data_IF_339359858612
#
_entry.id   IF_339359858612
#
_cell.length_a   1.000
_cell.length_b   1.000
_cell.length_c   1.000
_cell.angle_alpha   90.00
_cell.angle_beta   90.00
_cell.angle_gamma   90.00
#
_symmetry.space_group_name_H-M   'P 1'
#
loop_
_entity.id
_entity.type
_entity.pdbx_description
1 polymer ?
#
# COMPACT_ATOMS: atom_id res chain seq x y z
N UNK A 1 64.06 55.33 38.27
CA UNK A 1 65.15 53.90 39.13
C UNK A 1 64.94 52.72 38.62
N UNK A 2 65.24 52.48 37.92
CA UNK A 2 65.20 50.93 37.33
C UNK A 2 65.82 49.95 37.81
N UNK A 3 64.92 49.66 39.10
CA UNK A 3 65.64 48.42 39.68
C UNK A 3 65.66 47.08 38.58
N UNK A 4 67.37 47.12 37.99
CA UNK A 4 67.17 45.67 37.31
C UNK A 4 67.50 44.18 38.21
N UNK A 5 66.21 43.91 38.56
CA UNK A 5 66.27 42.19 39.06
C UNK A 5 67.05 41.74 37.95
N UNK A 6 68.52 41.31 38.15
CA UNK A 6 69.03 40.68 37.49
C UNK A 6 68.31 39.15 37.95
N UNK A 7 67.25 38.66 37.30
CA UNK A 7 66.79 37.21 38.07
C UNK A 7 67.34 36.26 37.35
N UNK A 8 68.28 35.33 37.95
CA UNK A 8 68.86 33.87 37.53
C UNK A 8 67.83 33.55 36.16
N UNK A 9 68.52 32.88 35.71
CA UNK A 9 68.43 32.28 34.17
C UNK A 9 67.49 31.02 34.39
N UNK A 10 66.92 30.03 35.68
CA UNK A 10 66.51 29.42 36.20
C UNK A 10 65.32 30.08 36.29
N UNK A 11 64.81 31.27 37.29
CA UNK A 11 63.88 31.95 37.93
C UNK A 11 63.26 32.70 36.54
N UNK A 12 63.47 32.71 35.68
CA UNK A 12 63.45 33.14 34.48
C UNK A 12 62.95 32.38 33.53
N UNK A 13 63.13 30.64 33.73
CA UNK A 13 62.31 30.29 33.33
C UNK A 13 60.79 29.74 33.96
N UNK A 14 60.91 29.57 35.05
CA UNK A 14 60.09 29.23 35.99
C UNK A 14 58.91 30.12 35.45
N UNK A 15 59.02 31.63 35.41
CA UNK A 15 58.29 32.36 35.14
C UNK A 15 57.55 32.85 33.88
N UNK A 16 58.27 31.98 32.57
CA UNK A 16 58.08 31.95 31.34
C UNK A 16 57.40 30.35 31.50
N UNK A 17 57.43 29.28 32.83
CA UNK A 17 56.73 28.74 32.08
C UNK A 17 55.00 28.88 33.18
N UNK A 18 55.00 29.64 33.95
CA UNK A 18 53.70 30.24 34.76
C UNK A 18 53.06 31.06 33.73
N UNK A 19 53.67 31.97 33.29
CA UNK A 19 53.00 32.60 32.16
C UNK A 19 52.16 31.60 31.26
N UNK A 20 52.94 30.72 30.45
CA UNK A 20 52.36 29.90 29.24
C UNK A 20 51.34 29.05 30.10
N UNK A 21 51.45 28.13 31.26
CA UNK A 21 50.47 27.68 32.05
C UNK A 21 49.20 28.95 32.12
N UNK A 22 49.18 29.99 32.07
CA UNK A 22 48.20 30.70 32.88
C UNK A 22 47.73 30.67 31.11
N UNK A 23 48.14 31.29 30.25
CA UNK A 23 47.70 31.36 28.75
C UNK A 23 46.99 30.50 28.16
N UNK A 24 47.59 28.92 28.42
CA UNK A 24 46.91 27.69 28.15
C UNK A 24 45.40 27.67 29.00
N UNK A 25 45.33 27.82 30.24
CA UNK A 25 44.37 27.98 30.80
C UNK A 25 43.44 28.81 30.51
N UNK A 26 43.77 29.85 30.09
CA UNK A 26 42.77 31.34 29.82
C UNK A 26 42.49 30.76 28.22
N UNK A 27 43.04 30.06 27.31
CA UNK A 27 42.53 29.55 25.93
C UNK A 27 41.48 28.56 26.33
N UNK A 28 41.73 27.60 27.20
CA UNK A 28 40.47 26.35 27.40
C UNK A 28 39.22 27.15 28.39
N UNK A 29 39.61 27.82 28.98
CA UNK A 29 38.23 28.80 29.67
C UNK A 29 37.57 29.62 28.40
N UNK A 30 38.39 30.08 27.64
CA UNK A 30 37.45 30.80 26.85
C UNK A 30 36.58 29.87 25.62
N UNK A 31 37.85 29.03 25.34
CA UNK A 31 37.47 27.86 24.66
C UNK A 31 35.63 26.98 25.08
N UNK A 32 35.83 26.91 26.62
CA UNK A 32 34.26 26.42 26.76
C UNK A 32 33.84 27.25 27.11
N UNK A 33 33.94 28.57 27.01
CA UNK A 33 32.90 29.49 26.97
C UNK A 33 32.30 30.02 25.60
N UNK A 34 32.86 29.57 24.62
CA UNK A 34 32.25 29.69 23.04
C UNK A 34 31.73 28.96 22.59
N UNK A 35 32.17 27.47 23.05
CA UNK A 35 31.33 26.35 22.99
C UNK A 35 29.99 26.17 23.46
N UNK A 36 29.89 26.48 24.53
CA UNK A 36 28.56 26.28 25.52
C UNK A 36 27.59 27.08 25.00
N UNK A 37 28.12 28.06 23.64
CA UNK A 37 27.08 29.06 23.43
C UNK A 37 26.84 28.70 21.70
N UNK A 38 27.40 27.84 21.41
CA UNK A 38 27.02 27.78 20.32
C UNK A 38 25.73 26.89 20.40
N UNK A 39 25.07 27.03 19.68
CA UNK A 39 23.57 26.39 19.19
C UNK A 39 23.86 26.11 17.84
N UNK A 40 24.09 24.60 17.40
CA UNK A 40 24.33 23.81 16.33
C UNK A 40 23.28 24.34 15.28
N UNK A 41 23.48 24.84 14.25
CA UNK A 41 22.80 25.29 13.24
C UNK A 41 22.31 24.34 12.42
N UNK A 42 22.76 22.48 12.87
CA UNK A 42 22.01 21.20 12.28
C UNK A 42 21.16 20.71 13.31
N UNK A 43 20.82 21.17 14.26
CA UNK A 43 20.55 20.29 15.40
C UNK A 43 18.32 20.51 14.87
N UNK A 44 18.13 21.65 14.57
CA UNK A 44 16.47 21.58 14.23
C UNK A 44 16.05 20.93 12.99
N UNK A 45 17.40 21.26 12.09
CA UNK A 45 16.99 20.23 10.33
C UNK A 45 17.33 18.70 10.96
N UNK A 46 18.14 18.22 11.39
CA UNK A 46 18.21 16.83 11.86
C UNK A 46 16.85 16.09 12.19
N UNK A 47 16.29 17.01 13.15
CA UNK A 47 14.96 16.34 14.30
C UNK A 47 14.06 16.59 13.06
N UNK A 48 13.76 16.67 12.18
CA UNK A 48 12.55 17.34 11.67
C UNK A 48 12.84 15.63 10.36
N UNK A 49 14.18 15.94 10.40
CA UNK A 49 14.45 14.33 9.49
C UNK A 49 14.65 13.15 9.63
N UNK A 50 14.50 13.11 11.06
CA UNK A 50 14.13 12.06 12.46
C UNK A 50 12.92 11.61 12.12
N UNK A 51 12.49 12.46 12.43
CA UNK A 51 10.60 12.33 12.50
C UNK A 51 10.41 11.65 11.34
N UNK A 52 10.76 12.69 10.05
CA UNK A 52 9.88 12.38 8.71
C UNK A 52 10.16 10.68 8.66
N UNK A 53 11.84 10.34 8.56
CA UNK A 53 12.57 8.74 8.14
C UNK A 53 11.38 8.02 9.33
N UNK A 54 11.42 8.16 10.42
CA UNK A 54 10.18 7.02 11.22
C UNK A 54 9.20 7.40 11.19
N UNK A 55 8.43 8.17 10.03
CA UNK A 55 7.12 7.83 10.01
C UNK A 55 7.15 7.42 8.54
N UNK A 56 8.02 7.38 7.62
CA UNK A 56 8.29 6.64 6.24
C UNK A 56 8.48 5.03 6.72
N UNK A 57 9.35 4.69 8.48
CA UNK A 57 9.44 3.60 8.59
C UNK A 57 8.20 2.78 9.10
N UNK A 58 7.75 3.33 9.42
CA UNK A 58 6.17 2.83 10.33
C UNK A 58 5.34 2.86 9.11
N UNK A 59 5.06 3.40 7.88
CA UNK A 59 4.70 3.43 6.88
C UNK A 59 4.79 1.78 5.93
N UNK A 60 6.34 1.53 5.44
CA UNK A 60 7.24 0.82 4.69
C UNK A 60 6.76 -0.74 5.96
N UNK A 61 6.57 -0.33 7.16
CA UNK A 61 6.21 -1.98 7.77
C UNK A 61 4.84 -2.53 7.92
N UNK A 62 4.18 -1.26 8.03
CA UNK A 62 2.30 -1.54 7.61
C UNK A 62 2.36 -1.85 5.97
N UNK A 63 3.05 -1.61 5.31
CA UNK A 63 3.12 -1.81 3.65
C UNK A 63 3.60 -3.03 3.58
N UNK A 64 4.55 -3.90 4.56
CA UNK A 64 4.83 -5.04 4.20
C UNK A 64 3.48 -5.86 4.65
N UNK A 65 2.92 -5.70 6.24
CA UNK A 65 1.62 -6.57 6.25
C UNK A 65 0.35 -6.70 5.56
N UNK A 66 0.09 -5.54 4.95
CA UNK A 66 -0.98 -4.99 3.97
C UNK A 66 -0.85 -5.88 2.47
N UNK A 67 0.84 -5.82 2.05
CA UNK A 67 1.15 -6.39 0.48
C UNK A 67 0.37 -7.75 0.91
N UNK A 68 0.40 -8.78 1.34
CA UNK A 68 -0.50 -10.31 0.71
C UNK A 68 -1.80 -9.87 0.75
N UNK A 69 -2.37 -9.21 1.83
CA UNK A 69 -3.41 -9.19 2.13
C UNK A 69 -4.04 -8.58 0.28
N UNK A 70 -2.99 -7.44 -0.07
CA UNK A 70 -3.53 -7.18 -1.71
C UNK A 70 -3.51 -7.99 -2.57
N UNK A 71 -2.53 -9.09 -2.35
CA UNK A 71 -2.25 -9.94 -3.26
C UNK A 71 -3.30 -11.20 -3.27
N UNK A 72 -3.53 -11.51 -2.70
CA UNK A 72 -3.97 -12.37 -1.96
C UNK A 72 -5.83 -12.11 -2.42
N UNK A 73 -6.33 -10.69 -2.12
CA UNK A 73 -7.43 -10.28 -2.34
C UNK A 73 -8.15 -9.98 -4.30
N UNK A 74 -6.63 -9.53 -4.60
CA UNK A 74 -6.89 -9.27 -6.18
C UNK A 74 -7.08 -11.08 -6.99
N UNK A 75 -5.85 -11.79 -5.98
CA UNK A 75 -5.93 -13.42 -6.70
C UNK A 75 -7.16 -14.24 -6.60
N UNK A 76 -8.21 -13.79 -5.78
CA UNK A 76 -9.37 -14.45 -5.19
C UNK A 76 -10.19 -13.71 -5.82
N UNK A 77 -10.23 -12.25 -6.40
CA UNK A 77 -11.27 -11.95 -7.54
C UNK A 77 -10.75 -12.32 -9.18
N UNK A 78 -9.75 -12.73 -9.11
CA UNK A 78 -9.43 -12.90 -10.90
C UNK A 78 -9.82 -14.17 -11.16
N UNK A 79 -9.38 -15.26 -9.91
CA UNK A 79 -9.31 -16.83 -9.84
C UNK A 79 -11.38 -17.15 -10.05
N UNK A 80 -12.40 -15.97 -9.56
CA UNK A 80 -13.79 -15.63 -9.56
C UNK A 80 -14.06 -16.51 -11.13
N UNK A 81 -14.54 -17.66 -11.42
CA UNK A 81 -14.55 -18.56 -12.42
C UNK A 81 -16.84 -17.73 -12.72
N UNK A 82 -16.31 -17.71 -13.67
CA UNK A 82 -17.76 -17.64 -14.32
C UNK A 82 -19.17 -18.19 -14.18
N UNK A 83 -18.56 -19.14 -13.50
CA UNK A 83 -19.84 -20.20 -12.22
C UNK A 83 -20.25 -19.17 -11.04
N UNK A 84 -21.12 -19.42 -10.68
CA UNK A 84 -21.61 -18.49 -9.53
C UNK A 84 -21.15 -18.82 -7.91
N UNK A 85 -20.36 -17.76 -7.85
CA UNK A 85 -19.25 -17.64 -6.87
C UNK A 85 -20.39 -18.57 -5.37
N UNK A 86 -20.19 -19.36 -4.59
CA UNK A 86 -20.37 -19.58 -3.06
C UNK A 86 -20.57 -18.36 -2.46
N UNK A 87 -21.88 -17.94 -1.74
CA UNK A 87 -22.47 -16.65 -1.19
C UNK A 87 -21.06 -16.49 0.08
N UNK A 88 -20.47 -17.72 0.45
CA UNK A 88 -19.43 -17.50 1.65
C UNK A 88 -18.04 -17.17 0.91
N UNK A 89 -17.82 -17.38 -0.66
CA UNK A 89 -16.78 -16.71 -1.33
C UNK A 89 -17.00 -15.59 -1.45
N UNK A 90 -18.41 -14.91 -1.47
CA UNK A 90 -18.87 -13.71 -1.69
C UNK A 90 -17.97 -12.74 -0.73
N UNK A 91 -18.66 -13.23 0.54
CA UNK A 91 -18.60 -12.67 1.57
C UNK A 91 -17.06 -12.63 2.02
N UNK A 92 -16.56 -13.48 2.00
CA UNK A 92 -14.68 -13.41 2.47
C UNK A 92 -14.54 -12.54 1.28
N UNK A 93 -14.81 -12.11 0.26
CA UNK A 93 -14.14 -11.24 -1.07
C UNK A 93 -13.96 -9.61 -0.26
N UNK A 94 -15.62 -9.64 -0.03
CA UNK A 94 -15.81 -8.21 0.77
C UNK A 94 -15.31 -7.92 2.30
N UNK A 95 -15.04 -8.72 2.55
CA UNK A 95 -14.21 -8.47 4.53
C UNK A 95 -12.53 -8.31 3.55
N UNK A 96 -12.53 -9.13 2.60
CA UNK A 96 -10.89 -8.67 2.58
C UNK A 96 -10.54 -7.18 1.70
N UNK A 97 -11.74 -6.80 0.94
CA UNK A 97 -11.73 -5.43 0.27
C UNK A 97 -11.88 -4.15 1.43
N UNK A 98 -12.82 -4.92 2.47
CA UNK A 98 -13.27 -3.89 3.30
C UNK A 98 -11.48 -3.61 4.20
N UNK A 99 -10.62 -4.95 5.20
CA UNK A 99 -9.90 -4.89 5.83
C UNK A 99 -8.60 -4.22 4.68
N UNK A 100 -8.70 -4.18 3.48
CA UNK A 100 -7.70 -3.44 2.44
C UNK A 100 -8.16 -1.80 2.89
N UNK A 101 -9.26 -1.62 2.59
CA UNK A 101 -9.93 0.07 2.62
C UNK A 101 -9.20 0.74 3.97
N UNK A 102 -9.38 -0.10 5.18
CA UNK A 102 -9.46 -0.23 6.38
C UNK A 102 -7.94 -0.26 7.16
N UNK A 103 -7.41 -0.91 6.95
CA UNK A 103 -5.36 -1.32 6.66
C UNK A 103 -4.68 0.08 7.20
N UNK A 104 -4.82 1.10 7.01
CA UNK A 104 -4.10 2.60 7.95
C UNK A 104 -5.14 2.77 8.91
N UNK A 105 -6.65 2.43 8.84
CA UNK A 105 -7.01 2.97 10.18
C UNK A 105 -7.02 2.83 11.31
N UNK A 106 -7.12 4.03 12.57
CA UNK A 106 -6.11 3.72 14.03
C UNK A 106 -5.05 3.85 13.60
N UNK A 107 -4.03 3.91 13.01
CA UNK A 107 -2.32 3.98 12.79
C UNK A 107 -2.04 5.83 13.06
N UNK A 108 -1.62 5.70 13.58
CA UNK A 108 -0.38 6.71 13.72
C UNK A 108 0.05 7.33 12.74
N UNK A 109 0.26 6.88 11.19
CA UNK A 109 0.85 7.08 10.04
C UNK A 109 0.07 8.13 9.62
N UNK A 110 0.84 9.65 8.96
CA UNK A 110 0.75 10.53 8.74
C UNK A 110 1.11 10.69 6.94
N UNK A 111 1.51 9.33 6.43
CA UNK A 111 2.06 9.41 4.99
C UNK A 111 0.93 9.74 4.28
N UNK A 112 0.95 10.37 3.33
CA UNK A 112 -0.59 10.78 2.22
C UNK A 112 -0.82 9.48 1.27
N UNK A 113 0.48 8.62 0.56
CA UNK A 113 0.52 7.39 0.55
C UNK A 113 -0.59 6.33 1.18
N UNK A 114 -0.89 6.65 2.31
CA UNK A 114 -2.28 5.22 2.76
C UNK A 114 -3.26 5.90 2.20
N UNK A 115 -3.62 6.88 1.78
CA UNK A 115 -4.96 6.96 1.12
C UNK A 115 -4.75 6.06 -0.15
N UNK A 116 -4.18 5.47 -0.74
CA UNK A 116 -4.14 4.98 -1.86
C UNK A 116 -4.80 3.69 -1.34
N UNK A 117 -4.52 3.19 -0.16
CA UNK A 117 -5.83 2.01 -0.18
C UNK A 117 -6.71 2.10 0.07
N UNK A 118 -7.48 2.99 0.29
CA UNK A 118 -8.84 2.99 -0.02
C UNK A 118 -9.08 3.46 -1.16
N UNK A 119 -8.45 3.81 -2.20
CA UNK A 119 -8.81 4.13 -3.60
C UNK A 119 -8.24 2.65 -4.20
N UNK A 120 -7.57 1.44 -3.73
CA UNK A 120 -7.11 0.28 -3.99
C UNK A 120 -8.80 -0.75 -3.84
N UNK A 121 -8.97 -0.66 -2.67
CA UNK A 121 -10.46 -1.54 -1.82
C UNK A 121 -11.40 -0.68 -2.95
N UNK A 122 -11.97 0.52 -3.64
CA UNK A 122 -12.95 0.52 -4.51
C UNK A 122 -12.37 0.26 -5.77
N UNK A 123 -11.43 0.41 -6.08
CA UNK A 123 -11.00 -0.41 -7.55
C UNK A 123 -11.43 -1.96 -7.54
N UNK A 124 -10.58 -2.89 -6.29
CA UNK A 124 -10.94 -4.07 -6.32
C UNK A 124 -12.67 -4.54 -5.89
N UNK A 125 -13.69 -3.49 -5.20
CA UNK A 125 -15.17 -3.20 -5.64
C UNK A 125 -15.83 -3.94 -6.77
N UNK A 126 -15.12 -2.53 -7.26
CA UNK A 126 -15.87 -2.34 -9.02
C UNK A 126 -15.40 -3.23 -9.66
N UNK A 127 -14.11 -3.79 -9.72
CA UNK A 127 -13.60 -4.76 -10.66
C UNK A 127 -14.24 -6.62 -9.67
N UNK A 128 -14.88 -6.42 -8.82
CA UNK A 128 -15.19 -7.64 -8.59
C UNK A 128 -16.82 -7.91 -8.73
N UNK A 129 -17.68 -6.59 -8.77
CA UNK A 129 -18.85 -6.37 -9.25
C UNK A 129 -18.96 -6.43 -10.60
N UNK A 130 -18.30 -5.96 -11.56
CA UNK A 130 -17.59 -6.29 -13.09
C UNK A 130 -17.56 -7.75 -13.27
N UNK A 131 -16.80 -8.88 -12.66
CA UNK A 131 -16.47 -10.11 -12.34
C UNK A 131 -17.67 -10.87 -12.46
N UNK A 132 -18.55 -10.12 -11.54
CA UNK A 132 -20.22 -11.04 -10.87
C UNK A 132 -21.03 -10.70 -12.39
N UNK A 133 -21.34 -9.42 -12.95
CA UNK A 133 -21.80 -9.61 -14.33
C UNK A 133 -21.06 -10.08 -15.65
N UNK A 134 -20.21 -10.23 -15.89
CA UNK A 134 -19.95 -11.02 -16.47
C UNK A 134 -20.44 -12.30 -16.40
N UNK A 135 -19.78 -13.08 -15.27
CA UNK A 135 -19.71 -14.42 -14.63
C UNK A 135 -22.14 -14.56 -15.36
N UNK A 136 -22.37 -13.67 -14.48
CA UNK A 136 -24.13 -13.77 -14.73
C UNK A 136 -24.59 -14.01 -16.16
N UNK A 137 -24.38 -12.82 -17.05
CA UNK A 137 -24.28 -12.86 -18.51
C UNK A 137 -23.88 -13.80 -19.60
N UNK A 138 -22.61 -14.53 -18.91
CA UNK A 138 -22.20 -15.59 -19.67
C UNK A 138 -23.25 -17.01 -19.14
N UNK A 139 -23.54 -16.70 -18.06
CA UNK A 139 -24.62 -17.90 -17.86
C UNK A 139 -25.96 -18.01 -18.30
N UNK A 140 -26.43 -16.60 -18.31
CA UNK A 140 -27.96 -16.45 -19.48
C UNK A 140 -27.49 -16.66 -20.62
N UNK A 141 -26.08 -15.98 -21.38
CA UNK A 141 -25.76 -16.75 -23.09
C UNK A 141 -26.04 -18.25 -23.03
N UNK A 142 -25.46 -19.05 -22.47
CA UNK A 142 -25.53 -20.48 -22.45
C UNK A 142 -27.09 -21.15 -22.26
N UNK A 143 -27.78 -20.59 -20.88
CA UNK A 143 -29.36 -20.71 -21.01
C UNK A 143 -29.94 -20.34 -21.96
N UNK A 144 -29.69 -19.20 -22.96
CA UNK A 144 -30.74 -18.81 -23.78
C UNK A 144 -30.09 -19.98 -24.95
N UNK A 145 -28.65 -20.40 -25.44
CA UNK A 145 -28.16 -21.69 -26.74
C UNK A 145 -28.80 -22.30 -26.44
N UNK A 146 -29.11 -22.88 -24.77
CA UNK A 146 -29.54 -23.95 -24.96
C UNK A 146 -31.00 -24.05 -25.01
N UNK A 147 -31.80 -22.95 -24.70
CA UNK A 147 -33.58 -22.81 -25.04
C UNK A 147 -33.79 -22.70 -26.45
N UNK A 148 -32.87 -22.29 -27.11
CA UNK A 148 -32.49 -21.65 -28.75
C UNK A 148 -32.62 -23.19 -29.31
N UNK A 149 -31.51 -24.13 -29.21
CA UNK A 149 -31.57 -25.66 -29.62
C UNK A 149 -32.49 -26.05 -29.08
N UNK A 150 -32.72 -25.95 -28.21
CA UNK A 150 -34.26 -26.69 -27.81
C UNK A 150 -35.55 -26.83 -28.68
N UNK A 151 -35.57 -25.26 -28.52
CA UNK A 151 -36.76 -24.63 -29.67
C UNK A 151 -36.48 -24.58 -31.06
N UNK A 152 -35.25 -24.61 -31.75
CA UNK A 152 -35.27 -24.97 -32.84
C UNK A 152 -35.57 -26.70 -33.08
N UNK A 153 -35.08 -27.70 -32.70
CA UNK A 153 -35.10 -28.96 -32.56
C UNK A 153 -36.85 -29.12 -32.56
N UNK A 154 -37.59 -28.75 -31.50
CA UNK A 154 -38.74 -28.58 -31.30
C UNK A 154 -40.03 -28.60 -32.31
N UNK A 155 -39.21 -27.20 -33.57
CA UNK A 155 -40.12 -26.45 -34.46
C UNK A 155 -39.61 -27.69 -35.85
N UNK A 156 -38.46 -27.70 -35.75
CA UNK A 156 -37.99 -29.03 -37.09
C UNK A 156 -39.16 -30.37 -37.20
N UNK A 157 -39.12 -30.98 -35.68
CA UNK A 157 -39.72 -31.62 -35.29
C UNK A 157 -41.59 -31.72 -35.26
N UNK A 158 -41.86 -30.75 -35.69
CA UNK A 158 -43.05 -30.37 -35.24
C UNK A 158 -43.46 -29.76 -37.03
N UNK A 159 -42.43 -29.50 -37.98
CA UNK A 159 -42.61 -29.12 -39.09
C UNK A 159 -42.61 -30.47 -40.10
N UNK A 160 -41.74 -31.66 -39.56
CA UNK A 160 -41.81 -33.28 -40.16
C UNK A 160 -42.76 -34.10 -39.72
N UNK A 161 -43.42 -33.68 -38.57
CA UNK A 161 -45.18 -33.99 -38.14
C UNK A 161 -45.77 -33.56 -39.16
N UNK A 162 -46.20 -32.78 -39.38
CA UNK A 162 -47.45 -31.65 -39.64
C UNK A 162 -47.18 -32.02 -41.58
N UNK A 163 -45.74 -32.54 -41.92
CA UNK A 163 -45.79 -32.73 -43.31
C UNK A 163 -45.93 -33.84 -43.46
N UNK A 164 -45.73 -34.99 -42.77
CA UNK A 164 -46.00 -36.22 -42.29
C UNK A 164 -47.94 -36.57 -42.50
N UNK A 165 -48.32 -35.98 -41.35
CA UNK A 165 -49.73 -35.86 -41.55
C UNK A 165 -49.99 -35.33 -42.83
N UNK A 166 -49.75 -34.58 -43.26
CA UNK A 166 -50.64 -33.72 -44.73
C UNK A 166 -50.10 -34.63 -45.86
N UNK A 167 -49.04 -35.35 -46.28
CA UNK A 167 -49.01 -36.58 -46.80
C UNK A 167 -50.09 -38.06 -46.35
N UNK A 168 -50.07 -38.02 -45.29
CA UNK A 168 -50.99 -39.19 -45.13
C UNK A 168 -52.41 -39.04 -45.71
N UNK A 169 -53.28 -37.78 -45.15
CA UNK A 169 -54.16 -37.28 -45.65
C UNK A 169 -54.59 -37.42 -47.17
N UNK A 170 -53.73 -37.06 -47.69
CA UNK A 170 -53.75 -36.94 -49.09
C UNK A 170 -53.69 -38.32 -50.05
N UNK A 171 -52.86 -39.46 -49.19
CA UNK A 171 -52.58 -40.88 -49.66
C UNK A 171 -54.38 -41.99 -49.37
N UNK A 172 -54.96 -40.99 -48.31
CA UNK A 172 -56.49 -41.16 -48.20
C UNK A 172 -57.33 -40.82 -49.11
N UNK A 173 -57.24 -39.67 -49.78
CA UNK A 173 -58.01 -39.04 -50.36
C UNK A 173 -57.92 -39.31 -52.14
N UNK A 174 -57.01 -39.99 -52.45
CA UNK A 174 -56.70 -40.99 -53.66
C UNK A 174 -56.81 -42.27 -53.46
#
# INVERSE_FOLDING_TARGET
MDGIISLSKREKRYQFFYLVCMLLVALIVLGVIFFRKFESPFSGTDVLDIQLLSQKNKFVKQQEIVAPLLQNTFTKISILKVEKPQPFVENDIKNSINDIANSFQGTDIYDMRKEAYLQIANFYKMYFEDKKIAAKKTENIRLFEQQFQECSIGFKDKEQELTQKKNAMLSRTN
#
